data_IF_309393629917
#
_entry.id   IF_309393629917
#
_cell.length_a   1.000
_cell.length_b   1.000
_cell.length_c   1.000
_cell.angle_alpha   90.00
_cell.angle_beta   90.00
_cell.angle_gamma   90.00
#
_symmetry.space_group_name_H-M   'P 1'
#
loop_
_entity.id
_entity.type
_entity.pdbx_description
1 polymer ?
#
# COMPACT_ATOMS: atom_id res chain seq x y z
N UNK A 1 19.70 -6.98 27.20
CA UNK A 1 20.17 -6.52 26.28
C UNK A 1 18.83 -6.16 25.00
N UNK A 2 18.47 -5.18 24.68
CA UNK A 2 17.16 -4.91 23.97
C UNK A 2 17.60 -5.95 22.61
N UNK A 3 16.35 -6.54 22.05
CA UNK A 3 16.16 -7.26 21.16
C UNK A 3 16.44 -6.77 19.96
N UNK A 4 17.60 -7.42 18.96
CA UNK A 4 17.83 -6.27 17.50
C UNK A 4 16.72 -6.33 17.05
N UNK A 5 16.60 -5.01 16.62
CA UNK A 5 14.90 -4.12 16.05
C UNK A 5 15.29 -5.37 14.90
N UNK A 6 13.97 -5.93 14.83
CA UNK A 6 13.51 -6.63 13.39
C UNK A 6 13.19 -6.16 12.25
N UNK A 7 14.74 -5.55 11.04
CA UNK A 7 14.34 -5.08 10.21
C UNK A 7 12.95 -4.55 8.83
N UNK A 8 12.53 -4.11 8.69
CA UNK A 8 11.15 -4.19 8.10
C UNK A 8 11.68 -4.59 6.94
N UNK A 9 11.11 -5.70 5.91
CA UNK A 9 11.50 -5.88 4.44
C UNK A 9 10.76 -5.65 3.94
N UNK A 10 10.70 -5.53 2.36
CA UNK A 10 10.35 -4.69 1.38
C UNK A 10 9.20 -5.90 0.75
N UNK A 11 8.10 -5.66 0.33
CA UNK A 11 7.24 -7.02 -0.02
C UNK A 11 6.12 -6.19 -1.79
N UNK A 12 6.49 -6.72 -2.68
CA UNK A 12 5.47 -7.23 -3.61
C UNK A 12 4.33 -7.33 -3.39
N UNK A 13 3.17 -7.19 -3.73
CA UNK A 13 2.34 -7.64 -3.42
C UNK A 13 1.39 -7.18 -5.17
N UNK A 14 -0.08 -8.54 -5.54
CA UNK A 14 -1.01 -8.17 -6.35
C UNK A 14 -1.99 -7.10 -5.74
N UNK A 15 -2.47 -6.33 -6.75
CA UNK A 15 -3.50 -5.40 -6.25
C UNK A 15 -4.56 -5.29 -7.52
N UNK A 16 -5.80 -4.97 -7.54
CA UNK A 16 -6.39 -4.40 -8.13
C UNK A 16 -7.11 -3.27 -8.14
N UNK A 17 -7.10 -2.16 -9.04
CA UNK A 17 -7.76 -0.93 -9.44
C UNK A 17 -9.19 -0.70 -9.48
N UNK A 18 -9.78 -0.15 -8.37
CA UNK A 18 -11.45 0.08 -8.39
C UNK A 18 -11.50 1.09 -9.58
N UNK A 19 -12.63 1.52 -9.98
CA UNK A 19 -12.97 2.83 -10.90
C UNK A 19 -12.54 4.06 -10.26
N UNK A 20 -12.62 4.03 -9.23
CA UNK A 20 -11.83 5.48 -8.53
C UNK A 20 -9.67 5.47 -8.35
N UNK A 21 -9.91 4.32 -8.87
CA UNK A 21 -8.01 4.44 -9.30
C UNK A 21 -7.80 3.87 -8.11
N UNK A 22 -8.52 3.05 -6.67
CA UNK A 22 -7.78 2.98 -5.53
C UNK A 22 -7.72 1.27 -5.09
N UNK A 23 -6.46 0.57 -5.13
CA UNK A 23 -5.65 -0.51 -5.22
C UNK A 23 -6.11 -1.26 -4.06
N UNK A 24 -6.58 -2.27 -4.43
CA UNK A 24 -7.68 -3.47 -3.44
C UNK A 24 -7.21 -4.79 -3.35
N UNK A 25 -6.52 -4.89 -2.27
CA UNK A 25 -5.58 -6.47 -2.46
C UNK A 25 -6.25 -7.83 -2.56
N UNK A 26 -5.63 -8.29 -3.80
CA UNK A 26 -6.27 -9.59 -3.85
C UNK A 26 -5.93 -11.11 -2.81
N UNK A 27 -7.25 -11.25 -2.69
CA UNK A 27 -7.10 -12.32 -1.44
C UNK A 27 -6.06 -13.64 -2.15
N UNK A 28 -6.03 -13.83 -3.18
CA UNK A 28 -5.20 -15.04 -3.56
C UNK A 28 -4.31 -14.76 -3.91
N UNK A 29 -3.35 -13.51 -4.43
CA UNK A 29 -2.86 -12.44 -5.28
C UNK A 29 -1.45 -12.78 -5.36
N UNK A 30 -0.78 -13.13 -6.10
CA UNK A 30 0.65 -13.00 -5.94
C UNK A 30 1.40 -12.13 -4.92
N UNK A 31 2.47 -13.07 -3.85
CA UNK A 31 3.10 -11.43 -3.17
C UNK A 31 4.51 -12.76 -2.77
N UNK A 32 5.83 -11.46 -3.17
CA UNK A 32 7.15 -11.87 -2.91
C UNK A 32 7.38 -11.15 -2.04
N UNK A 33 7.80 -11.57 -1.19
CA UNK A 33 8.89 -11.20 -0.08
C UNK A 33 10.04 -10.91 -0.46
N UNK A 34 10.84 -9.49 -0.85
CA UNK A 34 12.14 -9.20 -1.06
C UNK A 34 13.24 -9.81 -0.06
N UNK A 35 14.02 -10.76 -0.29
CA UNK A 35 15.40 -10.74 0.07
C UNK A 35 16.19 -9.98 0.54
N UNK A 36 16.63 -9.08 0.02
CA UNK A 36 17.46 -8.04 0.26
C UNK A 36 16.89 -6.86 -0.21
N UNK A 37 16.46 -5.60 1.20
CA UNK A 37 15.84 -4.32 0.87
C UNK A 37 16.68 -3.74 0.01
N UNK A 38 16.27 -3.06 -1.31
CA UNK A 38 17.06 -2.18 -2.45
C UNK A 38 17.50 -0.81 -1.71
N UNK A 39 18.78 -0.60 -1.63
CA UNK A 39 19.91 0.19 -1.52
C UNK A 39 19.04 1.71 -2.19
N UNK A 40 18.57 2.02 -2.60
CA UNK A 40 18.06 3.12 -3.19
C UNK A 40 16.44 3.01 -3.35
N UNK A 41 15.78 4.31 -3.68
CA UNK A 41 14.66 4.10 -4.45
C UNK A 41 14.49 5.49 -5.77
N UNK A 42 14.56 5.46 -6.36
CA UNK A 42 14.01 6.66 -7.18
C UNK A 42 12.53 6.99 -7.81
N UNK A 43 12.26 7.76 -7.33
CA UNK A 43 10.92 8.59 -7.83
C UNK A 43 11.20 9.44 -8.70
N UNK A 44 10.61 9.15 -9.57
CA UNK A 44 10.34 10.56 -10.78
C UNK A 44 8.85 10.98 -10.43
N UNK A 45 8.47 11.80 -10.53
CA UNK A 45 7.27 13.06 -11.04
C UNK A 45 7.07 13.58 -12.03
N UNK A 46 6.67 13.07 -13.44
CA UNK A 46 6.29 14.45 -14.07
C UNK A 46 4.82 14.78 -14.87
N UNK A 47 4.80 16.12 -15.03
CA UNK A 47 3.35 16.52 -15.72
C UNK A 47 3.94 16.73 -16.99
N UNK A 48 2.59 16.82 -18.01
CA UNK A 48 2.71 17.22 -19.39
C UNK A 48 1.84 18.32 -19.32
N UNK A 49 2.63 19.19 -19.80
CA UNK A 49 1.91 20.57 -20.01
C UNK A 49 2.03 21.18 -21.44
N UNK A 50 1.12 20.83 -22.32
CA UNK A 50 0.82 20.86 -23.81
C UNK A 50 0.18 22.63 -23.63
N UNK A 51 1.69 23.15 -24.18
CA UNK A 51 1.51 24.78 -24.89
C UNK A 51 1.02 25.11 -25.94
N UNK A 52 0.38 25.53 -26.72
CA UNK A 52 -0.40 26.03 -27.92
C UNK A 52 0.98 26.40 -28.91
N UNK A 53 1.61 26.32 -29.47
CA UNK A 53 2.77 27.14 -29.87
C UNK A 53 2.31 28.13 -30.95
N UNK A 54 1.69 29.09 -30.36
CA UNK A 54 0.74 30.69 -30.78
C UNK A 54 0.94 31.78 -30.47
N UNK A 55 1.98 32.43 -31.05
CA UNK A 55 2.72 33.90 -31.02
C UNK A 55 1.59 34.58 -30.66
N UNK A 56 1.93 35.34 -29.56
CA UNK A 56 0.67 36.46 -28.45
C UNK A 56 -0.37 36.37 -27.70
N UNK A 57 -0.20 34.61 -27.88
CA UNK A 57 -0.76 33.98 -26.02
C UNK A 57 -0.62 32.89 -25.39
N UNK A 58 -0.08 33.01 -24.37
CA UNK A 58 0.53 31.76 -23.83
C UNK A 58 -0.67 31.71 -23.05
N UNK A 59 -1.73 30.73 -23.21
CA UNK A 59 -2.74 29.79 -22.42
C UNK A 59 -1.96 28.34 -22.43
N UNK A 60 -1.86 27.74 -20.95
CA UNK A 60 -1.94 26.59 -20.95
C UNK A 60 -2.75 25.89 -21.07
N UNK A 61 -3.05 25.26 -22.61
CA UNK A 61 -4.13 25.29 -23.11
C UNK A 61 -4.51 23.65 -22.12
N UNK A 62 -3.57 22.55 -22.10
CA UNK A 62 -4.03 21.78 -21.21
C UNK A 62 -3.11 21.17 -20.42
N UNK A 63 -3.17 20.63 -19.39
CA UNK A 63 -2.79 20.05 -17.85
C UNK A 63 -2.82 18.20 -17.99
N UNK A 64 -1.98 17.63 -18.53
CA UNK A 64 -2.71 16.60 -18.97
C UNK A 64 -2.07 15.78 -17.35
N UNK A 65 -2.62 15.01 -16.52
CA UNK A 65 -2.71 14.32 -15.32
C UNK A 65 -1.12 14.05 -15.30
N UNK A 66 -0.87 14.17 -14.21
CA UNK A 66 0.86 13.90 -13.73
C UNK A 66 1.02 12.63 -13.55
N UNK A 67 2.57 11.40 -14.08
CA UNK A 67 2.77 10.38 -14.08
C UNK A 67 3.72 10.40 -12.40
N UNK A 68 3.88 9.05 -11.44
CA UNK A 68 4.63 9.23 -10.90
C UNK A 68 5.81 7.64 -11.08
N UNK A 69 6.60 7.44 -11.61
CA UNK A 69 7.44 6.48 -11.96
C UNK A 69 8.62 5.80 -10.77
N UNK A 70 8.45 4.92 -10.12
CA UNK A 70 9.30 4.21 -9.33
C UNK A 70 10.35 3.41 -9.82
N UNK A 71 11.53 3.49 -9.78
CA UNK A 71 12.82 2.51 -10.50
C UNK A 71 13.56 1.89 -8.92
N UNK A 72 13.84 0.62 -9.00
CA UNK A 72 14.49 -0.09 -7.95
C UNK A 72 15.36 -1.40 -8.61
N UNK A 73 16.04 -2.10 -7.42
CA UNK A 73 17.20 -2.92 -7.93
C UNK A 73 17.26 -3.73 -6.76
N UNK A 74 16.71 -5.02 -6.83
CA UNK A 74 16.16 -5.95 -5.74
C UNK A 74 17.58 -6.92 -6.31
N UNK A 75 18.18 -7.49 -5.07
CA UNK A 75 18.52 -9.30 -5.32
C UNK A 75 18.13 -10.37 -4.87
N UNK A 76 18.43 -11.32 -5.46
CA UNK A 76 17.94 -12.46 -5.11
C UNK A 76 19.26 -13.26 -4.62
N UNK A 77 19.53 -14.32 -4.13
CA UNK A 77 20.30 -15.19 -3.43
C UNK A 77 19.83 -16.80 -3.09
N UNK A 78 19.97 -17.98 -3.62
CA UNK A 78 19.67 -18.95 -3.24
C UNK A 78 20.26 -19.81 -2.53
N UNK A 79 21.80 -19.25 -2.58
CA UNK A 79 22.62 -19.70 -1.78
C UNK A 79 23.05 -19.91 -0.12
N UNK A 80 22.14 -18.98 -0.18
CA UNK A 80 22.13 -17.89 1.42
C UNK A 80 20.63 -18.45 2.16
N UNK A 81 20.17 -17.62 3.30
CA UNK A 81 19.33 -17.55 3.69
C UNK A 81 18.41 -17.07 3.09
N UNK A 82 17.49 -17.90 2.49
CA UNK A 82 15.61 -17.76 1.85
C UNK A 82 14.45 -16.61 2.84
N UNK A 83 13.85 -16.10 2.29
CA UNK A 83 12.34 -15.96 3.07
C UNK A 83 11.84 -16.78 3.62
N UNK A 84 11.22 -16.68 4.53
CA UNK A 84 10.04 -17.65 5.21
C UNK A 84 9.52 -18.39 4.34
N UNK A 85 8.61 -18.25 3.08
CA UNK A 85 7.36 -18.21 2.23
C UNK A 85 8.01 -19.38 1.07
N UNK A 86 9.85 -19.28 1.33
CA UNK A 86 10.08 -19.87 0.33
C UNK A 86 10.70 -21.53 0.54
N UNK A 87 10.58 -22.65 0.00
CA UNK A 87 11.05 -23.75 -0.10
C UNK A 87 12.76 -23.83 0.24
N UNK A 88 13.26 -24.14 0.85
CA UNK A 88 14.91 -24.83 1.10
C UNK A 88 15.17 -25.08 -0.23
N UNK A 89 14.69 -25.73 -0.36
CA UNK A 89 14.76 -26.86 -2.13
C UNK A 89 15.08 -25.94 -3.27
N UNK A 90 15.09 -24.92 -3.20
CA UNK A 90 15.19 -23.88 -4.33
C UNK A 90 17.07 -24.02 -4.51
N UNK A 91 17.10 -24.36 -5.73
CA UNK A 91 18.21 -24.22 -6.37
C UNK A 91 18.71 -23.30 -7.24
N UNK A 92 17.79 -22.76 -7.69
CA UNK A 92 17.60 -22.10 -8.91
C UNK A 92 16.68 -21.20 -8.26
N UNK A 93 17.37 -19.53 -9.03
CA UNK A 93 16.97 -18.56 -8.37
C UNK A 93 16.32 -17.99 -9.30
N UNK A 94 15.67 -18.40 -10.75
CA UNK A 94 14.85 -18.34 -11.31
C UNK A 94 13.42 -18.69 -10.84
N UNK A 95 13.22 -19.34 -10.26
CA UNK A 95 11.84 -20.14 -9.41
C UNK A 95 11.43 -18.60 -8.44
N UNK A 96 12.42 -17.85 -7.57
CA UNK A 96 12.07 -16.74 -7.63
C UNK A 96 11.54 -15.94 -7.98
N UNK A 97 12.58 -15.47 -8.98
CA UNK A 97 12.30 -13.65 -9.86
C UNK A 97 11.00 -13.94 -10.92
N UNK A 98 10.93 -15.50 -11.26
CA UNK A 98 9.58 -15.80 -12.13
C UNK A 98 8.76 -15.10 -11.75
N UNK A 99 8.16 -15.29 -10.74
CA UNK A 99 6.92 -14.70 -9.47
C UNK A 99 7.08 -12.96 -9.90
N UNK A 100 8.16 -12.25 -10.40
CA UNK A 100 8.21 -10.82 -10.63
C UNK A 100 7.66 -10.79 -11.88
N UNK A 101 8.06 -11.53 -12.87
CA UNK A 101 7.88 -11.59 -14.35
C UNK A 101 6.15 -11.93 -14.70
N UNK A 102 5.28 -12.34 -13.27
CA UNK A 102 4.08 -12.63 -14.04
C UNK A 102 3.23 -11.19 -13.30
N UNK A 103 4.20 -9.88 -13.09
CA UNK A 103 3.45 -8.76 -13.04
C UNK A 103 3.41 -8.06 -14.58
N UNK A 104 4.34 -8.77 -15.15
CA UNK A 104 4.64 -8.00 -16.93
C UNK A 104 3.44 -8.85 -18.03
N UNK A 105 3.21 -10.59 -17.44
CA UNK A 105 2.24 -11.26 -17.95
C UNK A 105 0.81 -10.39 -17.46
N UNK A 106 0.30 -10.60 -18.89
CA UNK A 106 -0.58 -9.45 -18.91
C UNK A 106 -2.37 -10.57 -18.99
N UNK A 107 -2.62 -10.43 -18.19
CA UNK A 107 -3.88 -10.84 -18.08
C UNK A 107 -5.31 -10.94 -18.83
N UNK A 108 -5.97 -11.78 -19.30
CA UNK A 108 -6.91 -11.58 -20.32
C UNK A 108 -8.54 -11.21 -19.36
N UNK A 109 -8.44 -10.19 -19.13
CA UNK A 109 -9.91 -9.99 -18.28
C UNK A 109 -11.09 -9.97 -19.84
N UNK A 110 -12.11 -10.66 -19.59
CA UNK A 110 -13.71 -10.43 -20.75
C UNK A 110 -13.37 -12.18 -21.68
N UNK A 111 -14.18 -12.25 -22.09
CA UNK A 111 -14.70 -13.81 -23.20
C UNK A 111 -14.99 -13.10 -24.92
N UNK A 112 -14.19 -13.34 -25.02
CA UNK A 112 -14.41 -13.23 -27.15
C UNK A 112 -13.48 -11.84 -27.64
N UNK A 113 -14.05 -10.96 -28.27
CA UNK A 113 -13.80 -9.79 -29.33
C UNK A 113 -13.43 -8.51 -28.08
N UNK A 114 -13.49 -8.78 -26.74
CA UNK A 114 -13.04 -7.48 -25.99
C UNK A 114 -12.23 -8.02 -24.59
N UNK A 115 -11.60 -8.44 -25.17
CA UNK A 115 -10.72 -8.92 -24.58
C UNK A 115 -9.56 -8.08 -24.31
N UNK A 116 -9.62 -6.98 -23.08
CA UNK A 116 -8.80 -6.03 -22.72
C UNK A 116 -7.52 -6.70 -22.43
N UNK A 117 -6.08 -6.39 -22.73
CA UNK A 117 -4.65 -7.41 -21.88
C UNK A 117 -4.13 -5.85 -20.64
N UNK A 118 -4.87 -6.30 -19.36
CA UNK A 118 -3.97 -5.02 -18.74
C UNK A 118 -3.08 -6.04 -17.91
N UNK A 119 -1.82 -5.62 -17.76
CA UNK A 119 -0.59 -6.02 -16.63
C UNK A 119 -1.08 -5.73 -14.89
N UNK A 120 -1.51 -6.97 -14.61
CA UNK A 120 -1.51 -6.96 -12.99
C UNK A 120 -1.24 -5.43 -12.23
N UNK A 121 -1.94 -5.08 -11.62
CA UNK A 121 -1.53 -3.98 -10.61
C UNK A 121 -0.56 -4.85 -9.59
N UNK A 122 0.37 -3.96 -8.90
CA UNK A 122 1.20 -4.37 -7.67
C UNK A 122 1.43 -3.40 -6.67
N UNK A 123 1.25 -3.43 -5.51
CA UNK A 123 1.76 -3.18 -4.78
C UNK A 123 3.33 -3.32 -4.03
N UNK A 124 4.21 -1.82 -3.98
CA UNK A 124 5.44 -2.32 -3.63
C UNK A 124 4.94 -1.55 -2.22
N UNK A 125 5.62 -2.29 -0.92
CA UNK A 125 5.24 -1.52 0.51
C UNK A 125 7.16 -1.90 0.86
N UNK A 126 7.15 -1.16 1.52
CA UNK A 126 9.00 -0.78 2.39
C UNK A 126 8.58 -0.15 4.05
N UNK A 127 8.28 -0.69 5.17
CA UNK A 127 8.22 0.17 6.12
C UNK A 127 6.81 1.20 6.28
N UNK A 128 7.32 2.34 6.05
CA UNK A 128 6.56 3.43 5.51
C UNK A 128 6.18 3.89 3.82
N UNK A 129 6.76 3.13 3.02
CA UNK A 129 7.05 3.62 2.17
C UNK A 129 5.88 2.78 1.37
N UNK A 130 5.05 3.53 0.23
CA UNK A 130 3.69 2.55 -0.42
C UNK A 130 3.80 2.83 -1.78
N UNK A 131 3.85 2.45 -2.77
CA UNK A 131 4.01 2.76 -4.36
C UNK A 131 3.16 1.57 -4.91
N UNK A 132 1.83 2.11 -5.58
CA UNK A 132 0.73 1.07 -6.14
C UNK A 132 0.88 1.51 -7.52
N UNK A 133 0.90 0.87 -8.44
CA UNK A 133 1.09 0.87 -9.64
C UNK A 133 1.23 -0.62 -10.87
N UNK A 134 1.55 -0.09 -12.03
CA UNK A 134 1.86 -1.09 -13.00
C UNK A 134 3.07 -1.36 -13.44
N UNK A 135 3.82 -2.50 -13.15
CA UNK A 135 5.04 -2.89 -13.66
C UNK A 135 5.22 -2.30 -15.40
N UNK A 136 6.24 -1.72 -15.77
CA UNK A 136 6.40 -0.80 -17.07
C UNK A 136 7.79 -1.76 -17.76
N UNK A 137 8.61 -2.39 -16.87
CA UNK A 137 9.65 -3.17 -17.27
C UNK A 137 10.48 -3.66 -15.85
N UNK A 138 10.89 -4.71 -16.22
CA UNK A 138 11.68 -5.73 -15.59
C UNK A 138 12.83 -6.25 -16.30
N UNK A 139 14.41 -5.97 -16.21
CA UNK A 139 15.70 -6.44 -16.18
C UNK A 139 16.69 -7.30 -15.32
N UNK A 140 16.49 -8.35 -15.81
CA UNK A 140 17.10 -9.60 -14.85
C UNK A 140 18.33 -9.91 -15.38
N UNK A 141 19.48 -9.67 -14.59
CA UNK A 141 20.59 -10.21 -14.89
C UNK A 141 20.76 -11.32 -13.96
N UNK A 142 21.27 -12.88 -13.89
CA UNK A 142 21.49 -13.80 -14.03
C UNK A 142 22.80 -13.77 -13.66
N UNK A 143 23.10 -14.17 -12.62
CA UNK A 143 24.94 -14.51 -11.89
C UNK A 143 25.22 -15.44 -11.19
N UNK A 144 26.33 -15.56 -10.82
CA UNK A 144 26.85 -17.05 -9.84
C UNK A 144 26.28 -17.93 -10.19
N UNK A 145 26.82 -19.02 -11.27
CA UNK A 145 26.29 -20.27 -11.83
C UNK A 145 26.98 -21.45 -10.78
N UNK A 146 26.09 -22.38 -10.67
CA UNK A 146 26.21 -23.52 -9.74
C UNK A 146 27.00 -24.32 -11.37
N UNK A 147 28.38 -25.66 -10.92
CA UNK A 147 28.43 -26.57 -11.29
C UNK A 147 27.65 -26.90 -12.64
N UNK A 148 26.44 -27.31 -12.36
CA UNK A 148 25.70 -27.23 -13.38
C UNK A 148 24.48 -26.62 -14.49
N UNK A 149 25.24 -25.01 -14.46
CA UNK A 149 24.60 -23.78 -15.22
C UNK A 149 23.31 -22.83 -14.98
N UNK A 150 23.19 -23.89 -13.12
CA UNK A 150 22.05 -22.89 -12.76
C UNK A 150 22.03 -22.20 -12.48
N UNK A 151 21.41 -20.38 -12.47
CA UNK A 151 21.85 -19.21 -11.73
C UNK A 151 21.82 -19.44 -10.50
N UNK A 152 22.42 -19.24 -9.59
CA UNK A 152 22.05 -19.12 -8.43
C UNK A 152 21.67 -17.47 -7.69
N UNK A 153 22.23 -16.62 -8.47
CA UNK A 153 21.54 -14.99 -8.00
C UNK A 153 21.67 -14.14 -8.99
N UNK A 154 20.39 -13.42 -8.56
CA UNK A 154 20.34 -12.75 -9.58
C UNK A 154 20.11 -10.83 -9.15
N UNK A 155 20.52 -10.31 -9.92
CA UNK A 155 20.06 -8.77 -9.75
C UNK A 155 18.72 -8.61 -10.87
N UNK A 156 17.76 -7.85 -10.11
CA UNK A 156 16.48 -8.08 -10.77
C UNK A 156 16.22 -6.46 -11.20
N UNK A 157 16.44 -5.24 -12.22
CA UNK A 157 15.72 -3.69 -12.48
C UNK A 157 14.49 -3.73 -12.34
N UNK A 158 13.62 -3.00 -11.62
CA UNK A 158 12.14 -2.87 -12.02
C UNK A 158 11.76 -1.18 -12.10
N UNK A 159 10.99 -1.41 -13.10
CA UNK A 159 10.25 0.19 -13.57
C UNK A 159 8.89 0.11 -13.41
N UNK A 160 8.15 0.51 -12.17
CA UNK A 160 6.56 0.90 -12.49
C UNK A 160 5.87 2.11 -12.07
N UNK A 161 5.04 2.56 -12.74
CA UNK A 161 4.41 3.28 -13.02
C UNK A 161 2.72 3.42 -12.41
N UNK A 162 2.76 4.77 -12.50
CA UNK A 162 1.32 5.28 -11.65
C UNK A 162 0.47 6.44 -12.40
N UNK A 163 -0.34 6.91 -12.86
CA UNK A 163 -1.21 7.48 -13.91
C UNK A 163 -1.59 8.76 -12.76
N UNK A 164 -0.81 9.15 -11.79
CA UNK A 164 -1.36 10.05 -10.39
C UNK A 164 0.25 10.45 -10.06
N UNK A 165 0.30 11.54 -9.46
CA UNK A 165 1.04 12.49 -8.79
C UNK A 165 0.36 12.00 -7.06
N UNK A 166 0.87 10.93 -6.44
CA UNK A 166 0.03 10.55 -5.53
C UNK A 166 1.34 9.95 -4.26
N UNK A 167 2.50 10.81 -3.83
CA UNK A 167 3.05 10.18 -2.54
C UNK A 167 2.32 9.68 -1.41
N UNK A 168 1.99 7.87 -1.33
CA UNK A 168 1.67 7.42 -0.28
C UNK A 168 2.66 7.12 0.65
N UNK A 169 2.26 7.19 1.93
CA UNK A 169 3.01 7.21 2.93
C UNK A 169 1.87 6.22 3.87
N UNK A 170 2.17 5.02 3.98
CA UNK A 170 1.54 3.93 5.18
C UNK A 170 2.04 4.35 6.33
N UNK A 171 0.94 3.55 7.15
CA UNK A 171 1.15 3.39 9.10
C UNK A 171 2.08 2.86 8.66
N UNK A 172 3.67 2.84 9.39
CA UNK A 172 4.39 1.88 9.91
C UNK A 172 3.66 0.29 10.05
N UNK A 173 4.24 -0.78 9.56
CA UNK A 173 3.20 -1.55 9.76
C UNK A 173 3.70 -2.13 11.63
N UNK A 174 2.82 -1.99 12.33
CA UNK A 174 2.90 -2.18 13.71
C UNK A 174 2.74 -3.71 13.56
N UNK A 175 3.42 -4.43 13.21
CA UNK A 175 3.47 -5.62 13.50
C UNK A 175 3.98 -5.92 14.34
N UNK A 176 2.96 -7.10 15.03
CA UNK A 176 3.33 -7.57 16.56
C UNK A 176 2.63 -6.73 17.70
N UNK A 177 1.87 -5.66 18.10
CA UNK A 177 1.30 -5.85 19.35
C UNK A 177 -0.59 -6.10 18.76
N UNK A 178 -0.49 -6.81 19.29
CA UNK A 178 -2.23 -6.57 18.88
C UNK A 178 -3.11 -5.77 18.91
N UNK A 179 -4.34 -5.93 18.60
CA UNK A 179 -5.55 -5.21 19.04
C UNK A 179 -5.70 -4.41 20.27
N UNK A 180 -4.56 -2.89 20.09
CA UNK A 180 -4.59 -1.94 21.39
C UNK A 180 -4.95 -1.15 20.25
N UNK A 181 -6.15 -0.16 20.16
CA UNK A 181 -6.79 1.07 19.77
C UNK A 181 -5.46 2.17 20.39
N UNK A 182 -4.93 3.05 19.57
CA UNK A 182 -3.89 3.65 19.69
C UNK A 182 -4.42 4.99 20.82
N UNK A 183 -4.18 4.90 22.30
CA UNK A 183 -4.89 6.10 23.29
C UNK A 183 -4.58 7.67 22.19
N UNK A 184 -5.88 7.84 22.22
CA UNK A 184 -5.60 9.43 21.69
C UNK A 184 -6.22 9.71 20.35
N UNK A 185 -6.79 8.79 19.70
CA UNK A 185 -7.09 8.80 18.16
C UNK A 185 -8.65 8.91 17.97
N UNK A 186 -9.49 8.53 19.48
CA UNK A 186 -11.37 8.85 19.84
C UNK A 186 -11.41 10.19 19.44
N UNK A 187 -12.11 9.93 18.74
CA UNK A 187 -13.09 12.12 18.73
C UNK A 187 -13.89 11.98 19.61
N UNK A 188 -13.56 12.96 20.71
CA UNK A 188 -14.37 12.78 21.87
C UNK A 188 -15.08 13.96 21.60
N UNK A 189 -16.85 14.07 22.03
CA UNK A 189 -17.81 14.45 21.68
C UNK A 189 -17.77 15.79 23.48
N UNK A 190 -17.49 17.09 23.21
CA UNK A 190 -17.54 17.67 24.71
C UNK A 190 -19.24 18.06 24.62
N UNK A 191 -19.57 17.75 26.00
CA UNK A 191 -21.38 18.03 26.73
C UNK A 191 -21.18 19.34 26.77
N UNK A 192 -22.17 20.17 26.00
CA UNK A 192 -22.76 21.36 26.09
C UNK A 192 -23.72 21.53 27.03
N UNK A 193 -24.24 22.94 27.99
CA UNK A 193 -25.08 23.27 28.46
C UNK A 193 -26.63 23.02 27.76
N UNK A 194 -27.21 21.96 28.82
CA UNK A 194 -28.17 21.47 28.02
C UNK A 194 -28.36 20.44 27.28
N UNK A 195 -27.17 19.78 26.80
CA UNK A 195 -26.98 18.66 26.63
C UNK A 195 -27.77 17.44 27.05
N UNK A 196 -28.64 16.40 26.35
CA UNK A 196 -28.89 14.97 27.09
C UNK A 196 -27.98 13.83 26.46
N UNK A 197 -27.96 12.86 27.13
CA UNK A 197 -27.32 11.76 26.28
C UNK A 197 -27.85 11.04 24.77
N UNK A 198 -29.36 11.59 24.66
CA UNK A 198 -30.11 11.13 23.50
C UNK A 198 -29.48 12.96 22.60
N UNK A 199 -29.32 13.50 22.63
CA UNK A 199 -28.93 14.86 21.44
C UNK A 199 -27.67 14.40 21.38
N UNK A 200 -26.54 14.18 22.04
CA UNK A 200 -25.28 13.53 22.06
C UNK A 200 -25.21 12.54 20.95
N UNK A 201 -25.82 11.66 21.35
CA UNK A 201 -25.95 10.29 20.45
C UNK A 201 -26.52 10.71 19.05
N UNK A 202 -27.55 12.00 19.22
CA UNK A 202 -27.78 12.15 17.82
C UNK A 202 -27.03 12.77 16.90
N UNK A 203 -26.30 13.74 17.71
CA UNK A 203 -24.91 14.65 16.65
C UNK A 203 -24.14 13.49 16.58
N UNK A 204 -23.68 12.28 17.27
CA UNK A 204 -22.82 10.99 16.27
C UNK A 204 -23.22 10.46 15.41
N UNK A 205 -25.07 10.65 15.07
CA UNK A 205 -25.45 10.00 14.15
C UNK A 205 -26.28 8.44 14.48
N UNK A 206 -26.29 8.28 15.81
CA UNK A 206 -26.54 6.91 16.48
C UNK A 206 -27.85 7.02 17.56
N UNK A 207 -28.75 8.29 17.09
CA UNK A 207 -29.78 8.67 18.34
C UNK A 207 -30.37 7.41 18.47
N UNK A 208 -30.39 6.20 18.48
CA UNK A 208 -30.88 5.42 19.30
C UNK A 208 -30.36 4.40 20.50
N UNK A 209 -29.25 4.97 20.00
CA UNK A 209 -28.01 3.72 20.82
C UNK A 209 -27.48 5.19 22.37
N UNK A 210 -27.69 5.91 22.43
CA UNK A 210 -27.87 6.85 23.76
C UNK A 210 -27.35 5.69 24.76
N UNK A 211 -28.01 4.61 25.07
CA UNK A 211 -27.89 4.09 26.25
C UNK A 211 -26.45 3.28 26.55
N UNK A 212 -25.90 2.93 25.08
CA UNK A 212 -24.80 2.21 24.85
C UNK A 212 -23.63 3.04 25.32
N UNK A 213 -23.95 4.11 24.51
CA UNK A 213 -22.83 5.25 25.04
C UNK A 213 -23.10 5.87 26.02
N UNK A 214 -23.96 5.63 27.45
CA UNK A 214 -23.92 6.03 28.45
C UNK A 214 -23.04 4.98 29.38
N UNK A 215 -23.53 3.62 29.09
CA UNK A 215 -22.93 2.62 29.59
C UNK A 215 -21.35 2.89 29.17
N UNK A 216 -20.93 3.26 28.53
CA UNK A 216 -19.67 3.71 27.62
C UNK A 216 -18.84 4.11 28.73
N UNK A 217 -18.97 5.30 28.92
CA UNK A 217 -18.78 6.68 29.69
C UNK A 217 -19.14 7.04 30.96
N UNK A 218 -20.07 5.65 31.49
CA UNK A 218 -20.09 5.17 32.75
C UNK A 218 -21.26 6.59 33.58
N UNK A 219 -21.56 7.27 32.82
CA UNK A 219 -23.10 8.12 33.32
C UNK A 219 -24.14 7.10 33.43
N UNK A 220 -24.47 7.44 34.93
CA UNK A 220 -25.64 7.15 35.86
C UNK A 220 -26.73 7.67 35.52
N UNK A 221 -26.43 9.00 35.06
CA UNK A 221 -28.04 10.08 34.84
C UNK A 221 -28.02 10.64 33.64
N UNK A 222 -28.51 9.60 32.59
CA UNK A 222 -28.41 10.08 30.96
C UNK A 222 -29.17 11.48 30.73
N UNK A 223 -29.67 12.22 31.74
CA UNK A 223 -30.75 13.35 31.70
C UNK A 223 -29.87 14.57 32.37
N UNK A 224 -28.90 14.45 33.25
CA UNK A 224 -28.10 14.91 33.68
C UNK A 224 -26.17 14.62 33.36
N UNK A 225 -26.23 15.49 31.95
CA UNK A 225 -24.37 15.28 31.83
C UNK A 225 -23.96 16.61 32.61
N UNK A 226 -22.73 16.39 33.33
CA UNK A 226 -21.74 17.81 33.56
C UNK A 226 -20.99 18.49 32.25
N UNK A 227 -21.26 19.85 32.24
CA UNK A 227 -20.59 20.57 30.97
C UNK A 227 -19.44 20.27 31.07
N UNK A 228 -18.47 20.01 29.97
CA UNK A 228 -17.36 19.87 29.33
C UNK A 228 -16.57 18.43 29.62
N UNK A 229 -17.98 17.30 30.10
CA UNK A 229 -17.31 15.47 29.90
C UNK A 229 -17.20 15.58 28.86
N UNK A 230 -15.70 14.73 28.39
CA UNK A 230 -15.50 14.32 27.28
C UNK A 230 -16.15 13.10 26.80
N UNK A 231 -16.43 12.77 25.67
CA UNK A 231 -18.00 11.40 25.13
C UNK A 231 -16.78 10.24 24.45
N UNK A 232 -16.54 9.10 24.52
CA UNK A 232 -15.87 8.27 23.54
C UNK A 232 -17.54 8.46 22.87
N UNK A 233 -16.98 8.17 21.62
CA UNK A 233 -18.07 7.52 20.30
C UNK A 233 -18.14 6.33 20.08
N UNK A 234 -19.47 5.70 20.00
CA UNK A 234 -19.69 4.45 19.41
C UNK A 234 -19.21 3.87 17.79
#
# INVERSE_FOLDING_TARGET
>A
MPAPAKMTRAEISEVTFDQNGKAQDVDKGVKIKVQFNPETLRLRYSNQSSGGNQPGRSAIQHVTPGTTNLSLDLWFDVTGELPEDESSDINDVRKITSKLTYFMKQKSEGSGEEQSWIPPGLRFLWGTFIFEGVMDSLDETLEYFSEEGRPLRAKVSISLSKQEIDPKFGEAARAEQGDLATPGTQKKEAAKQGDSMQSIAGKMGKPDRWKELAALNKIENPRQITIGTLLDRL
#
